data_IF_752151825127
#
_entry.id   IF_752151825127
#
_cell.length_a   1.000
_cell.length_b   1.000
_cell.length_c   1.000
_cell.angle_alpha   90.00
_cell.angle_beta   90.00
_cell.angle_gamma   90.00
#
_symmetry.space_group_name_H-M   'P 1'
#
loop_
_entity.id
_entity.type
_entity.pdbx_description
1 polymer ?
#
# COMPACT_ATOMS: atom_id res chain seq x y z
N UNK A 1 127.96 -9.80 6.44
CA UNK A 1 127.19 -10.13 5.19
C UNK A 1 126.36 -8.94 4.35
N UNK A 2 126.47 -8.68 2.91
CA UNK A 2 125.62 -7.97 2.25
C UNK A 2 124.94 -7.06 2.58
N UNK A 3 124.74 -5.59 2.24
CA UNK A 3 125.27 -4.40 1.27
C UNK A 3 123.84 -4.78 0.47
N UNK A 4 122.74 -3.29 0.38
CA UNK A 4 122.41 -2.73 -0.80
C UNK A 4 122.68 -1.23 -0.41
N UNK A 5 123.44 -0.78 -1.46
CA UNK A 5 123.72 0.71 -1.71
C UNK A 5 122.72 1.11 -2.69
N UNK A 6 122.41 2.44 -2.76
CA UNK A 6 122.31 3.41 -3.96
C UNK A 6 121.61 4.58 -3.43
N UNK A 7 122.70 5.79 -3.48
CA UNK A 7 122.22 6.73 -4.50
C UNK A 7 121.33 7.38 -4.74
N UNK A 8 121.00 8.39 -5.05
CA UNK A 8 121.28 9.52 -4.43
C UNK A 8 120.74 10.54 -5.02
N UNK A 9 121.16 12.06 -5.05
CA UNK A 9 120.70 13.55 -5.68
C UNK A 9 119.88 14.29 -5.00
N UNK A 10 120.74 15.21 -4.32
CA UNK A 10 119.51 16.57 -4.07
C UNK A 10 119.19 17.67 -5.25
N UNK A 11 117.83 18.14 -5.02
CA UNK A 11 117.63 19.29 -5.44
C UNK A 11 116.67 20.43 -4.87
N UNK A 12 117.48 21.63 -4.53
CA UNK A 12 116.76 23.03 -4.05
C UNK A 12 115.42 23.07 -4.71
N UNK A 13 114.29 23.32 -3.83
CA UNK A 13 112.44 23.67 -3.77
C UNK A 13 112.71 24.52 -3.23
N UNK A 14 112.55 25.71 -4.20
CA UNK A 14 111.90 27.64 -3.58
C UNK A 14 110.67 27.27 -3.12
N UNK A 15 110.29 28.13 -2.38
CA UNK A 15 108.84 28.29 -1.30
C UNK A 15 108.51 29.18 -2.27
N UNK A 16 108.07 28.80 -2.84
CA UNK A 16 106.31 29.96 -3.98
C UNK A 16 105.87 29.70 -3.04
N UNK A 17 104.84 30.70 -2.29
CA UNK A 17 103.28 30.74 -1.71
C UNK A 17 102.17 31.14 -2.88
N UNK A 18 102.11 29.91 -2.69
CA UNK A 18 100.56 29.83 -3.89
C UNK A 18 99.65 30.54 -3.06
N UNK A 19 99.18 31.85 -2.94
CA UNK A 19 98.03 32.35 -2.73
C UNK A 19 96.85 31.56 -3.36
N UNK A 20 96.43 30.78 -2.70
CA UNK A 20 95.01 29.92 -3.48
C UNK A 20 93.94 31.03 -3.05
N UNK A 21 93.75 31.61 -4.43
CA UNK A 21 92.32 32.19 -4.60
C UNK A 21 91.24 31.51 -4.23
N UNK A 22 90.49 31.74 -3.37
CA UNK A 22 89.01 31.66 -3.04
C UNK A 22 88.21 32.01 -3.85
N UNK A 23 88.05 30.95 -5.17
CA UNK A 23 86.83 31.04 -5.89
C UNK A 23 85.91 31.28 -4.88
N UNK A 24 84.88 31.79 -4.23
CA UNK A 24 83.76 32.03 -3.88
C UNK A 24 82.91 31.27 -4.95
N UNK A 25 82.49 29.72 -5.09
CA UNK A 25 81.60 29.24 -5.51
C UNK A 25 80.07 29.78 -5.27
N UNK A 26 80.22 30.71 -6.10
CA UNK A 26 78.60 31.78 -5.54
C UNK A 26 77.31 30.69 -6.41
N UNK A 27 77.39 29.71 -7.43
CA UNK A 27 76.37 28.48 -7.81
C UNK A 27 77.17 27.27 -8.23
N UNK A 28 77.16 26.16 -7.39
CA UNK A 28 77.23 24.71 -7.86
C UNK A 28 77.00 24.67 -8.75
N UNK A 29 75.73 25.01 -9.90
CA UNK A 29 75.18 24.71 -11.52
C UNK A 29 74.55 25.60 -11.63
N UNK A 30 73.45 25.47 -12.89
CA UNK A 30 72.62 26.17 -13.46
C UNK A 30 71.49 25.57 -12.69
N UNK A 31 70.48 26.76 -12.79
CA UNK A 31 69.18 26.10 -12.04
C UNK A 31 68.35 24.90 -13.08
N UNK A 32 66.95 24.47 -12.64
CA UNK A 32 66.34 23.87 -13.22
C UNK A 32 65.23 24.75 -13.82
N UNK A 33 64.39 24.44 -15.12
CA UNK A 33 64.03 25.46 -16.33
C UNK A 33 62.63 26.44 -15.36
N UNK A 34 62.25 25.41 -14.44
CA UNK A 34 61.17 26.72 -13.68
C UNK A 34 61.83 27.52 -13.01
N UNK A 35 62.89 27.35 -12.59
CA UNK A 35 63.62 28.48 -12.02
C UNK A 35 64.99 29.01 -12.54
N UNK A 36 64.68 28.75 -13.96
CA UNK A 36 65.92 29.65 -14.43
C UNK A 36 65.98 31.60 -14.16
N UNK A 37 64.74 32.06 -13.87
CA UNK A 37 64.56 33.22 -14.15
C UNK A 37 65.24 33.72 -12.30
N UNK A 38 65.92 32.80 -11.88
CA UNK A 38 66.37 33.33 -10.45
C UNK A 38 68.05 32.90 -10.40
N UNK A 39 67.96 32.49 -11.64
CA UNK A 39 70.00 32.55 -11.74
C UNK A 39 70.29 33.91 -11.86
N UNK A 40 71.78 33.94 -10.92
CA UNK A 40 72.48 35.39 -10.96
C UNK A 40 72.66 35.70 -9.49
N UNK A 41 73.62 37.13 -8.90
CA UNK A 41 74.37 36.81 -7.70
C UNK A 41 73.40 37.36 -6.83
N UNK A 42 72.42 38.16 -7.28
CA UNK A 42 71.28 38.71 -6.22
C UNK A 42 70.74 37.68 -5.68
N UNK A 43 70.22 36.63 -6.82
CA UNK A 43 68.85 36.14 -6.46
C UNK A 43 69.21 34.55 -5.13
N UNK A 44 70.69 34.20 -4.93
CA UNK A 44 70.82 33.14 -3.97
C UNK A 44 69.95 33.77 -2.82
N UNK A 45 69.86 34.60 -2.22
CA UNK A 45 68.76 35.03 -0.87
C UNK A 45 67.80 34.73 -1.09
N UNK A 46 66.86 34.66 -2.36
CA UNK A 46 65.80 33.97 -2.87
C UNK A 46 65.26 32.57 -2.15
N UNK A 47 66.59 31.59 -2.16
CA UNK A 47 66.33 30.56 -1.23
C UNK A 47 66.74 30.24 -0.23
N UNK A 48 67.76 30.87 0.09
CA UNK A 48 69.31 30.49 1.34
C UNK A 48 69.12 31.90 2.25
N UNK A 49 69.01 31.22 3.14
CA UNK A 49 69.28 32.37 4.57
C UNK A 49 70.98 32.40 5.17
N UNK A 50 71.23 33.72 5.36
CA UNK A 50 73.03 34.02 5.34
C UNK A 50 73.61 32.89 6.53
N UNK A 51 74.32 32.11 6.28
CA UNK A 51 75.12 31.02 7.20
C UNK A 51 73.91 29.94 7.52
N UNK A 52 73.06 29.76 6.90
CA UNK A 52 71.94 28.60 7.31
C UNK A 52 71.33 27.77 6.53
N UNK A 53 71.92 28.03 5.11
CA UNK A 53 71.58 26.97 3.69
C UNK A 53 70.70 27.26 3.44
N UNK A 54 69.70 26.37 2.82
CA UNK A 54 68.36 26.72 1.75
C UNK A 54 67.01 26.77 3.36
N UNK A 55 66.23 27.41 2.87
CA UNK A 55 65.24 27.93 3.93
C UNK A 55 64.23 27.26 3.12
N UNK A 56 63.11 26.67 3.91
CA UNK A 56 61.47 26.49 3.48
C UNK A 56 60.98 27.39 3.25
N UNK A 57 61.20 28.18 3.95
CA UNK A 57 60.04 28.84 4.45
C UNK A 57 59.77 29.85 3.30
N UNK A 58 61.42 30.14 2.19
CA UNK A 58 61.33 31.11 1.15
C UNK A 58 60.95 30.36 0.18
N UNK A 59 60.70 29.18 0.15
CA UNK A 59 59.92 28.37 -1.31
C UNK A 59 58.84 28.72 -1.08
N UNK A 60 58.00 28.85 0.23
CA UNK A 60 56.74 29.30 0.50
C UNK A 60 56.08 30.16 0.15
N UNK A 61 56.85 31.44 0.12
CA UNK A 61 56.62 32.71 -0.16
C UNK A 61 56.38 32.94 -1.56
N UNK A 62 56.82 32.45 -2.45
CA UNK A 62 56.62 32.19 -4.18
C UNK A 62 55.85 31.23 -4.48
N UNK A 63 55.57 30.07 -3.26
CA UNK A 63 55.07 29.02 -3.75
C UNK A 63 53.52 29.13 -2.84
N UNK A 64 52.78 30.20 -2.65
CA UNK A 64 51.89 30.78 -1.91
C UNK A 64 50.61 29.82 -1.81
N UNK A 65 50.23 29.40 -3.03
CA UNK A 65 48.77 28.43 -2.84
C UNK A 65 49.22 26.40 -2.08
N UNK A 66 50.75 26.17 -2.37
CA UNK A 66 51.03 25.49 -1.65
C UNK A 66 51.70 25.74 -0.08
N UNK A 67 51.52 26.87 0.09
CA UNK A 67 52.01 27.73 1.78
C UNK A 67 50.87 27.05 2.63
N UNK A 68 49.67 27.93 1.66
CA UNK A 68 48.22 27.99 2.58
C UNK A 68 47.97 26.35 2.80
N UNK A 69 48.25 25.63 1.72
CA UNK A 69 48.03 24.10 2.40
C UNK A 69 48.95 23.54 3.73
N UNK A 70 50.28 24.09 3.52
CA UNK A 70 51.04 23.47 4.54
C UNK A 70 50.53 24.26 5.77
N UNK A 71 50.32 25.20 5.59
CA UNK A 71 50.06 25.79 7.26
C UNK A 71 48.68 25.44 7.61
N UNK A 72 48.12 24.88 6.49
CA UNK A 72 46.79 24.15 6.80
C UNK A 72 46.27 22.57 7.34
N UNK A 73 47.89 22.32 7.52
CA UNK A 73 48.30 20.90 7.75
C UNK A 73 47.68 19.59 6.43
N UNK A 74 47.07 20.61 5.49
CA UNK A 74 46.73 19.64 4.36
C UNK A 74 47.61 18.97 3.61
N UNK A 75 47.57 17.93 3.06
CA UNK A 75 48.00 17.21 1.29
C UNK A 75 49.28 16.57 2.13
N UNK A 76 50.50 16.45 1.00
CA UNK A 76 51.45 16.06 1.42
C UNK A 76 52.35 16.41 1.95
N UNK A 77 52.84 17.85 1.67
CA UNK A 77 53.83 18.74 2.05
C UNK A 77 53.78 18.83 3.44
N UNK A 78 52.71 19.00 4.12
CA UNK A 78 52.07 19.34 5.41
C UNK A 78 53.03 18.51 6.21
N UNK A 79 53.04 17.20 6.16
CA UNK A 79 53.69 16.23 6.59
C UNK A 79 55.38 16.57 7.66
N UNK A 80 55.56 16.23 8.39
CA UNK A 80 56.75 16.57 9.13
C UNK A 80 57.87 15.97 8.16
N UNK A 81 58.17 15.20 7.68
CA UNK A 81 58.99 14.09 6.97
C UNK A 81 59.40 15.28 5.29
N UNK A 82 58.00 16.22 4.48
CA UNK A 82 58.04 16.05 3.55
C UNK A 82 58.35 17.90 3.55
N UNK A 83 58.66 18.67 5.12
CA UNK A 83 58.88 19.69 5.09
C UNK A 83 59.89 20.84 4.64
N UNK A 84 61.46 19.85 4.81
CA UNK A 84 62.44 20.11 4.04
C UNK A 84 62.62 19.92 2.82
N UNK A 85 61.89 21.04 1.77
CA UNK A 85 61.90 20.93 0.30
C UNK A 85 62.88 20.98 -0.31
N UNK A 86 64.15 21.48 -0.15
CA UNK A 86 65.25 20.61 -0.71
C UNK A 86 65.91 19.55 -0.41
N UNK A 87 65.42 18.84 0.09
CA UNK A 87 65.74 17.15 0.30
C UNK A 87 65.36 16.01 -0.57
N UNK A 88 64.21 17.07 -1.22
CA UNK A 88 63.17 15.76 -2.69
C UNK A 88 63.47 17.21 -4.03
N UNK A 89 63.03 18.52 -3.39
CA UNK A 89 63.29 18.94 -4.54
C UNK A 89 64.69 19.89 -4.87
N UNK A 90 66.11 18.90 -4.92
CA UNK A 90 67.24 19.52 -5.15
C UNK A 90 67.42 20.10 -6.11
N UNK A 91 67.65 21.28 -6.04
CA UNK A 91 68.24 22.37 -7.30
C UNK A 91 69.57 22.36 -7.82
N UNK A 92 70.04 23.32 -8.88
CA UNK A 92 71.31 23.43 -9.20
C UNK A 92 71.83 22.08 -9.61
N UNK A 93 71.46 21.16 -9.85
CA UNK A 93 71.16 19.95 -10.72
C UNK A 93 71.40 19.95 -12.86
N UNK A 94 71.25 21.70 -13.13
CA UNK A 94 71.23 21.64 -14.23
C UNK A 94 69.59 21.93 -14.87
N UNK A 95 69.53 22.69 -16.26
CA UNK A 95 68.05 22.88 -16.80
C UNK A 95 67.32 21.90 -16.76
N UNK A 96 67.65 20.35 -17.28
CA UNK A 96 66.56 19.24 -17.92
C UNK A 96 66.47 18.86 -16.34
N UNK A 97 66.93 18.69 -15.13
CA UNK A 97 66.85 18.40 -13.96
C UNK A 97 65.03 18.41 -13.60
N UNK A 98 64.30 17.19 -13.30
CA UNK A 98 63.02 16.98 -13.06
C UNK A 98 63.25 17.52 -11.50
N UNK A 99 62.62 18.41 -11.01
CA UNK A 99 62.25 18.85 -9.51
C UNK A 99 61.62 17.69 -9.00
N UNK A 100 60.20 17.39 -9.59
CA UNK A 100 59.77 16.55 -9.30
C UNK A 100 59.14 15.00 -9.32
N UNK A 101 59.56 14.21 -8.79
CA UNK A 101 60.19 12.90 -8.34
C UNK A 101 58.29 11.83 -7.45
N UNK A 102 57.66 11.53 -8.35
CA UNK A 102 57.29 10.35 -7.54
C UNK A 102 57.37 9.15 -6.82
N UNK A 103 59.03 8.95 -6.81
CA UNK A 103 59.33 7.59 -6.69
C UNK A 103 59.13 6.34 -7.44
N UNK A 104 59.26 5.63 -6.83
CA UNK A 104 59.31 4.18 -7.42
C UNK A 104 57.93 3.48 -7.86
N UNK A 105 57.54 3.88 -9.21
CA UNK A 105 56.60 3.48 -10.10
C UNK A 105 55.73 4.84 -10.84
N UNK A 106 56.50 5.86 -10.86
CA UNK A 106 55.95 7.44 -11.54
C UNK A 106 55.02 7.75 -10.80
N UNK A 107 54.27 8.17 -11.48
CA UNK A 107 53.00 9.00 -11.47
C UNK A 107 51.76 8.03 -10.62
N UNK A 108 51.82 6.87 -12.11
CA UNK A 108 50.59 5.81 -11.82
C UNK A 108 51.31 4.97 -9.93
N UNK A 109 52.06 5.34 -9.63
CA UNK A 109 52.40 4.79 -8.00
C UNK A 109 52.01 5.40 -6.49
N UNK A 110 51.87 6.82 -7.46
CA UNK A 110 51.19 7.68 -6.67
C UNK A 110 50.22 7.28 -5.55
N UNK A 111 50.69 7.03 -4.08
CA UNK A 111 49.10 6.69 -3.34
C UNK A 111 48.63 8.41 -2.37
N UNK A 112 47.08 8.02 -3.10
CA UNK A 112 46.81 9.49 -2.74
C UNK A 112 46.06 9.61 -1.71
N UNK A 113 46.23 8.78 -0.85
CA UNK A 113 45.66 8.93 0.71
C UNK A 113 46.60 9.28 1.49
N UNK A 114 47.69 9.66 1.01
CA UNK A 114 49.19 10.35 1.33
C UNK A 114 48.58 12.05 1.34
N UNK A 115 47.96 12.25 0.31
CA UNK A 115 47.71 13.85 0.01
C UNK A 115 46.61 14.25 0.26
N UNK A 116 45.99 13.09 1.57
CA UNK A 116 44.94 13.55 2.41
C UNK A 116 43.37 13.03 1.80
N UNK A 117 43.58 12.38 0.33
CA UNK A 117 41.98 12.08 -0.37
C UNK A 117 42.22 10.79 -1.36
N UNK A 118 41.95 9.70 -0.45
CA UNK A 118 42.36 8.23 -0.81
C UNK A 118 41.42 8.09 -1.97
N UNK A 119 41.69 7.71 -3.39
CA UNK A 119 40.61 7.52 -4.06
C UNK A 119 39.70 5.70 -3.83
N UNK A 120 38.72 5.96 -4.24
CA UNK A 120 37.71 4.87 -4.04
C UNK A 120 37.15 4.40 -5.30
N UNK A 121 36.44 3.17 -5.43
CA UNK A 121 35.63 2.40 -6.37
C UNK A 121 36.41 2.79 -7.50
N UNK A 122 35.84 3.49 -8.38
CA UNK A 122 36.00 3.43 -9.90
C UNK A 122 37.25 4.18 -9.83
N UNK A 123 37.25 5.52 -8.94
CA UNK A 123 38.38 6.06 -9.06
C UNK A 123 39.78 5.77 -9.10
N UNK A 124 40.03 4.84 -8.01
CA UNK A 124 41.48 4.87 -8.29
C UNK A 124 41.97 3.85 -9.51
N UNK A 125 41.16 3.69 -10.35
CA UNK A 125 41.83 3.33 -11.51
C UNK A 125 41.72 4.47 -12.94
N UNK A 126 41.40 5.73 -12.69
CA UNK A 126 41.05 7.15 -13.50
C UNK A 126 42.87 7.49 -13.64
N UNK A 127 43.51 7.75 -14.48
CA UNK A 127 44.65 8.60 -14.81
C UNK A 127 45.05 9.69 -13.77
N UNK A 128 45.51 10.33 -13.45
CA UNK A 128 46.25 11.25 -12.80
C UNK A 128 45.35 12.40 -13.65
N UNK A 129 45.92 12.83 -14.97
CA UNK A 129 45.35 13.97 -15.91
C UNK A 129 43.55 13.82 -16.33
N UNK A 130 43.34 12.93 -15.84
CA UNK A 130 41.66 12.57 -16.06
C UNK A 130 40.88 13.94 -14.80
N UNK A 131 41.38 13.46 -13.75
CA UNK A 131 41.16 14.57 -12.76
C UNK A 131 41.90 15.88 -12.56
N UNK A 132 42.97 16.14 -12.84
CA UNK A 132 44.11 17.03 -12.80
C UNK A 132 43.82 18.28 -14.43
N UNK A 133 42.95 18.13 -14.49
CA UNK A 133 42.77 18.82 -16.05
C UNK A 133 43.20 20.39 -15.75
N UNK A 134 44.02 21.24 -16.41
CA UNK A 134 44.12 22.76 -16.21
C UNK A 134 43.11 23.21 -16.30
N UNK A 135 42.00 23.24 -17.10
CA UNK A 135 40.60 23.78 -16.88
C UNK A 135 39.49 23.74 -15.43
N UNK A 136 40.13 22.65 -14.67
CA UNK A 136 39.25 22.46 -13.62
C UNK A 136 39.81 23.26 -12.42
N UNK A 137 41.12 23.52 -12.09
CA UNK A 137 42.00 24.38 -11.49
C UNK A 137 41.29 25.63 -10.82
N UNK A 138 41.26 25.43 -9.90
CA UNK A 138 40.38 26.74 -8.78
C UNK A 138 41.15 28.01 -8.99
N UNK A 139 40.37 28.70 -9.67
CA UNK A 139 40.97 30.12 -9.96
C UNK A 139 41.85 31.11 -9.08
N UNK A 140 41.18 30.40 -7.89
CA UNK A 140 42.11 31.33 -6.54
C UNK A 140 43.05 30.61 -6.44
N UNK A 141 43.69 29.35 -6.81
CA UNK A 141 44.86 28.88 -6.57
C UNK A 141 46.01 29.69 -7.69
N UNK A 142 45.22 29.58 -9.24
CA UNK A 142 46.16 30.37 -10.10
C UNK A 142 46.91 32.11 -9.42
N UNK A 143 45.48 32.52 -8.76
CA UNK A 143 45.73 33.88 -8.51
C UNK A 143 47.14 33.73 -7.62
N UNK A 144 47.22 33.01 -6.75
CA UNK A 144 47.45 32.83 -5.88
C UNK A 144 49.33 32.56 -5.61
N UNK A 145 49.45 31.72 -7.36
CA UNK A 145 50.76 31.28 -7.92
C UNK A 145 50.89 31.94 -9.20
N UNK A 146 50.96 33.50 -9.43
CA UNK A 146 50.70 33.92 -11.20
C UNK A 146 51.93 32.76 -12.12
N UNK A 147 52.93 32.22 -11.44
CA UNK A 147 53.59 31.33 -12.53
C UNK A 147 53.47 29.95 -12.52
N UNK A 148 52.50 29.82 -11.75
CA UNK A 148 51.67 28.28 -11.74
C UNK A 148 51.28 27.94 -13.36
N UNK A 149 52.09 26.79 -13.67
CA UNK A 149 51.80 26.01 -15.13
C UNK A 149 50.54 25.30 -14.69
N UNK A 150 48.68 25.22 -15.30
CA UNK A 150 48.07 24.77 -14.93
C UNK A 150 48.11 23.05 -15.51
N UNK A 151 48.87 22.92 -16.52
CA UNK A 151 49.28 21.63 -16.83
C UNK A 151 49.88 21.11 -16.66
N UNK A 152 50.90 21.20 -15.01
CA UNK A 152 51.77 20.61 -14.66
C UNK A 152 51.45 20.79 -13.01
N UNK A 153 50.24 21.52 -12.56
CA UNK A 153 50.19 21.73 -11.18
C UNK A 153 48.81 20.12 -10.98
N UNK A 154 49.25 19.73 -9.44
CA UNK A 154 48.36 18.54 -9.23
C UNK A 154 47.62 19.75 -7.94
N UNK A 155 47.24 20.64 -7.69
CA UNK A 155 46.70 21.86 -6.92
C UNK A 155 45.58 22.37 -7.29
N UNK A 156 44.44 22.52 -6.27
CA UNK A 156 43.34 23.14 -7.20
C UNK A 156 42.21 22.47 -7.67
N UNK A 157 42.12 21.27 -7.67
CA UNK A 157 41.01 20.01 -8.21
C UNK A 157 40.25 20.63 -6.79
N UNK A 158 39.12 20.55 -7.62
CA UNK A 158 37.28 20.22 -7.36
C UNK A 158 37.57 19.08 -6.18
N UNK A 159 37.06 18.79 -5.24
CA UNK A 159 36.96 17.82 -4.22
C UNK A 159 35.49 16.55 -4.06
N UNK A 160 34.52 18.24 -4.19
CA UNK A 160 33.13 17.57 -4.62
C UNK A 160 32.97 17.43 -5.94
N UNK A 161 32.25 16.04 -5.45
CA UNK A 161 31.29 15.24 -6.72
C UNK A 161 30.81 16.09 -7.97
N UNK A 162 30.21 17.24 -7.41
CA UNK A 162 29.69 18.51 -8.17
C UNK A 162 30.69 19.23 -9.63
N UNK A 163 32.03 19.35 -8.90
CA UNK A 163 32.98 19.88 -9.40
C UNK A 163 33.12 19.06 -10.67
N UNK A 164 33.04 17.41 -10.46
CA UNK A 164 33.24 16.67 -12.21
C UNK A 164 32.20 16.45 -12.69
N UNK A 165 31.38 15.80 -11.72
CA UNK A 165 30.35 15.16 -12.50
C UNK A 165 28.77 16.44 -12.39
N UNK A 166 27.90 16.59 -13.03
CA UNK A 166 27.03 16.76 -13.65
C UNK A 166 25.90 16.41 -12.43
N UNK A 167 25.35 17.09 -11.55
CA UNK A 167 23.83 16.52 -11.19
C UNK A 167 22.57 16.24 -11.82
N UNK A 168 22.25 14.55 -11.81
CA UNK A 168 21.04 14.33 -13.03
C UNK A 168 20.12 14.37 -12.32
N UNK A 169 20.00 15.26 -11.08
CA UNK A 169 18.70 14.86 -9.92
C UNK A 169 18.22 16.82 -10.30
N UNK A 170 19.26 17.84 -11.07
CA UNK A 170 18.98 19.07 -10.80
C UNK A 170 18.58 19.76 -9.62
N UNK A 171 19.20 19.54 -8.56
CA UNK A 171 19.45 20.24 -7.65
C UNK A 171 17.98 19.85 -6.73
N UNK A 172 17.43 18.45 -7.22
CA UNK A 172 15.92 18.44 -6.07
C UNK A 172 16.21 17.72 -5.16
N UNK A 173 17.68 16.90 -4.61
CA UNK A 173 17.79 16.59 -3.26
C UNK A 173 18.52 17.71 -2.00
N UNK A 174 18.48 18.85 -2.76
CA UNK A 174 18.95 19.85 -2.41
C UNK A 174 21.35 19.70 -1.96
N UNK A 175 21.37 20.42 -1.02
CA UNK A 175 23.25 20.12 -0.93
C UNK A 175 22.93 18.68 -0.04
N UNK A 176 22.36 17.88 -0.22
CA UNK A 176 22.85 15.91 0.01
C UNK A 176 23.97 15.93 -0.62
N UNK A 177 25.09 15.19 0.09
CA UNK A 177 25.92 14.67 -0.67
C UNK A 177 26.03 13.72 -1.14
N UNK A 178 26.54 13.65 -2.43
CA UNK A 178 26.17 12.27 -3.83
C UNK A 178 26.46 10.69 -2.34
N UNK A 179 27.55 11.09 -1.93
CA UNK A 179 27.80 9.90 -1.41
C UNK A 179 26.89 9.35 -0.52
N UNK A 180 25.62 10.19 0.28
CA UNK A 180 24.62 9.71 0.87
C UNK A 180 23.57 8.39 0.50
N UNK A 181 23.59 8.87 -0.79
CA UNK A 181 23.04 7.41 -1.71
C UNK A 181 23.62 6.50 -2.71
N UNK A 182 24.56 7.39 -3.59
CA UNK A 182 25.43 6.90 -4.54
C UNK A 182 26.78 5.99 -3.98
N UNK A 183 27.14 4.80 -4.35
CA UNK A 183 28.73 4.73 -4.10
C UNK A 183 29.39 4.25 -4.84
N UNK A 184 31.13 4.98 -4.59
CA UNK A 184 32.09 4.96 -5.51
C UNK A 184 32.68 3.61 -6.61
N UNK A 185 31.95 2.75 -6.19
CA UNK A 185 31.92 1.32 -6.65
C UNK A 185 31.18 0.73 -7.63
N UNK A 186 29.89 1.16 -7.26
CA UNK A 186 28.46 1.09 -7.43
C UNK A 186 27.54 2.43 -8.03
N UNK A 187 28.09 3.26 -8.82
CA UNK A 187 27.28 4.38 -8.70
C UNK A 187 25.94 3.86 -9.16
N UNK A 188 25.59 3.16 -10.32
CA UNK A 188 24.07 3.29 -11.16
C UNK A 188 23.62 2.88 -9.91
N UNK A 189 24.04 1.88 -8.48
CA UNK A 189 22.87 0.94 -7.61
C UNK A 189 23.48 2.12 -6.44
N UNK A 190 21.87 2.77 -6.22
CA UNK A 190 21.39 3.58 -4.92
C UNK A 190 21.38 2.52 -3.73
N UNK A 191 22.36 2.25 -3.00
CA UNK A 191 22.38 1.82 -1.99
C UNK A 191 22.30 2.45 -0.08
N UNK A 192 22.67 3.80 -0.33
CA UNK A 192 22.70 4.30 0.83
C UNK A 192 21.38 5.28 1.38
N UNK A 193 20.23 5.17 0.32
CA UNK A 193 18.86 5.66 0.60
C UNK A 193 18.30 4.79 1.24
N UNK A 194 17.64 4.82 2.70
CA UNK A 194 16.51 4.23 3.37
C UNK A 194 15.50 5.20 3.49
N UNK A 195 14.60 4.67 2.61
CA UNK A 195 12.73 4.80 2.89
C UNK A 195 12.48 5.29 4.13
N UNK A 196 12.56 3.90 5.26
CA UNK A 196 12.09 4.14 6.55
C UNK A 196 12.63 5.08 7.39
N UNK A 197 13.56 6.36 6.78
CA UNK A 197 13.56 7.61 7.52
C UNK A 197 13.23 8.58 6.42
N UNK A 198 11.74 8.59 6.02
CA UNK A 198 11.12 9.81 5.12
C UNK A 198 9.71 9.45 5.87
N UNK A 199 9.06 10.25 4.86
CA UNK A 199 7.61 10.30 5.51
C UNK A 199 6.79 9.37 4.67
N UNK A 200 7.64 8.78 4.15
CA UNK A 200 6.52 7.48 3.08
C UNK A 200 7.54 6.19 3.06
N UNK A 201 7.64 5.29 4.38
CA UNK A 201 8.34 4.33 5.27
C UNK A 201 7.67 3.55 3.70
N UNK A 202 8.91 2.62 3.15
CA UNK A 202 8.16 1.40 2.42
C UNK A 202 8.27 0.27 2.96
N UNK A 203 6.60 -0.34 3.13
CA UNK A 203 6.75 -1.31 4.13
C UNK A 203 5.72 -2.95 3.32
N UNK A 204 6.10 -4.15 3.92
CA UNK A 204 5.73 -4.92 3.57
C UNK A 204 5.58 -4.93 1.65
N UNK A 205 4.77 -5.12 0.44
CA UNK A 205 4.88 -5.21 -0.82
C UNK A 205 5.88 -4.16 -1.36
N UNK A 206 5.60 -3.08 -0.91
CA UNK A 206 6.55 -1.87 -1.06
C UNK A 206 7.77 -1.87 -0.79
N UNK A 207 8.16 -2.39 0.32
CA UNK A 207 9.67 -2.02 0.54
C UNK A 207 10.54 -3.15 -0.85
N UNK A 208 10.27 -3.90 -1.37
CA UNK A 208 10.69 -4.31 -2.82
C UNK A 208 10.35 -3.46 -4.20
N UNK A 209 9.49 -2.44 -4.31
CA UNK A 209 9.25 -1.72 -5.34
C UNK A 209 10.74 -0.55 -5.55
N UNK A 210 10.75 -0.70 -7.19
CA UNK A 210 11.70 -0.39 -8.31
C UNK A 210 11.47 1.25 -7.90
N UNK A 211 12.67 2.01 -7.73
CA UNK A 211 12.46 4.04 -7.13
C UNK A 211 11.44 4.03 -8.62
N UNK A 212 11.66 3.83 -9.70
CA UNK A 212 10.93 4.51 -10.59
C UNK A 212 9.06 4.06 -10.66
N UNK A 213 8.95 3.26 -10.12
CA UNK A 213 7.22 3.09 -10.00
C UNK A 213 6.51 3.91 -9.18
N UNK A 214 7.42 4.34 -8.16
CA UNK A 214 6.46 5.77 -7.07
C UNK A 214 7.07 7.34 -7.88
N UNK A 215 8.57 7.33 -8.41
CA UNK A 215 9.44 8.39 -8.94
C UNK A 215 8.97 8.25 -10.31
N UNK A 216 8.05 8.81 -10.86
CA UNK A 216 7.81 8.61 -12.25
C UNK A 216 9.03 9.55 -13.04
N UNK A 217 8.93 9.92 -14.49
CA UNK A 217 9.65 10.88 -14.86
C UNK A 217 8.40 11.91 -15.50
N UNK A 218 8.73 13.49 -14.91
CA UNK A 218 7.80 14.56 -15.28
C UNK A 218 8.47 14.93 -16.33
N UNK A 219 7.28 14.60 -17.58
CA UNK A 219 7.80 16.05 -18.72
C UNK A 219 8.27 14.74 -20.05
N UNK A 220 7.26 14.97 -21.24
CA UNK A 220 7.79 15.27 -22.51
C UNK A 220 8.13 16.35 -22.45
N UNK A 221 9.03 16.73 -23.75
CA UNK A 221 9.46 17.83 -23.83
C UNK A 221 11.33 18.40 -23.27
N UNK A 222 12.02 18.36 -24.17
CA UNK A 222 13.67 19.31 -24.02
C UNK A 222 14.14 19.89 -22.68
N UNK A 223 14.41 18.88 -21.89
CA UNK A 223 14.78 19.10 -20.80
C UNK A 223 15.84 17.42 -20.77
N UNK A 224 16.98 16.81 -21.10
CA UNK A 224 17.12 15.34 -20.37
C UNK A 224 18.06 15.28 -19.30
N UNK A 225 16.74 15.05 -18.51
CA UNK A 225 17.54 14.73 -17.14
C UNK A 225 16.31 13.41 -16.12
N UNK A 226 16.81 12.62 -16.71
CA UNK A 226 16.27 11.49 -16.20
C UNK A 226 16.01 10.81 -14.95
N UNK A 227 15.18 11.66 -14.10
CA UNK A 227 14.52 11.08 -12.70
C UNK A 227 13.88 12.32 -12.13
N UNK A 228 12.71 11.80 -11.61
CA UNK A 228 11.50 12.86 -10.66
C UNK A 228 11.41 13.10 -10.43
N UNK A 229 10.80 14.23 -9.71
CA UNK A 229 11.00 14.71 -8.25
C UNK A 229 10.82 13.54 -7.16
N UNK A 230 11.44 14.01 -6.35
CA UNK A 230 11.99 12.88 -5.54
C UNK A 230 11.27 13.11 -4.05
N UNK A 231 10.73 14.62 -4.18
CA UNK A 231 10.70 15.36 -3.14
C UNK A 231 9.52 15.81 -3.36
N UNK A 232 8.17 14.90 -3.37
CA UNK A 232 6.83 14.80 -2.87
C UNK A 232 5.88 15.92 -2.23
N UNK A 233 5.61 17.05 -3.07
CA UNK A 233 5.14 17.91 -1.59
C UNK A 233 4.03 17.48 -0.93
N UNK A 234 3.13 16.50 -1.29
CA UNK A 234 2.36 15.48 -0.56
C UNK A 234 2.28 13.69 -1.06
N UNK A 235 2.18 13.36 0.42
CA UNK A 235 2.15 12.21 0.44
C UNK A 235 1.13 11.33 -0.46
N UNK A 236 1.43 10.32 -0.99
CA UNK A 236 0.22 9.42 -2.05
C UNK A 236 -0.38 8.66 -1.50
N UNK A 237 -1.81 9.09 -1.40
CA UNK A 237 -2.84 8.41 -0.58
C UNK A 237 -3.11 6.61 -1.57
N UNK A 238 -3.08 5.66 -0.83
CA UNK A 238 -3.49 4.85 -1.85
C UNK A 238 -4.14 4.93 -2.91
N UNK A 239 -5.28 5.28 -3.15
CA UNK A 239 -5.85 5.32 -4.04
C UNK A 239 -5.03 5.95 -5.59
N UNK A 240 -3.70 6.90 -5.17
CA UNK A 240 -3.30 7.54 -6.47
C UNK A 240 -2.46 6.43 -6.99
N UNK A 241 -2.35 5.54 -6.93
CA UNK A 241 -1.56 4.15 -7.29
C UNK A 241 -2.47 2.93 -7.40
N UNK A 242 -3.80 2.57 -6.62
CA UNK A 242 -4.07 1.00 -6.35
C UNK A 242 -6.01 1.89 -7.10
N UNK A 243 -6.44 0.96 -7.47
CA UNK A 243 -7.76 1.15 -8.58
C UNK A 243 -8.55 0.38 -7.02
N UNK A 244 -9.45 1.54 -6.26
CA UNK A 244 -10.54 0.30 -5.17
C UNK A 244 -11.63 -0.04 -5.80
N UNK A 245 -11.44 -1.61 -5.74
CA UNK A 245 -12.57 -1.87 -6.20
C UNK A 245 -13.78 -1.93 -5.36
N UNK A 246 -14.08 -1.33 -4.34
CA UNK A 246 -15.14 -0.85 -3.28
C UNK A 246 -16.06 0.24 -4.34
N UNK A 247 -15.22 0.76 -5.05
CA UNK A 247 -15.82 2.12 -5.87
C UNK A 247 -16.46 3.29 -4.64
N UNK A 248 -15.55 3.39 -3.72
CA UNK A 248 -15.89 4.77 -2.32
C UNK A 248 -16.93 4.14 -1.68
N UNK A 249 -17.37 2.96 -1.21
CA UNK A 249 -18.33 2.58 -0.58
C UNK A 249 -17.88 2.33 0.75
N UNK A 250 -16.44 2.02 1.12
CA UNK A 250 -15.90 2.01 2.17
C UNK A 250 -14.90 3.34 2.84
N UNK A 251 -14.54 4.16 2.06
CA UNK A 251 -13.94 5.42 2.20
C UNK A 251 -12.51 5.22 1.73
N UNK A 252 -11.55 6.12 1.91
CA UNK A 252 -10.21 6.06 1.61
C UNK A 252 -9.29 5.53 2.42
N UNK A 253 -9.90 5.48 3.65
CA UNK A 253 -9.42 4.70 4.48
C UNK A 253 -8.16 2.97 4.68
N UNK A 254 -7.88 2.92 3.54
CA UNK A 254 -7.77 0.80 3.11
C UNK A 254 -7.07 0.36 4.20
N UNK A 255 -6.55 1.20 5.24
CA UNK A 255 -5.51 0.28 5.83
C UNK A 255 -6.30 -0.06 7.47
N UNK A 256 -7.53 0.40 7.70
CA UNK A 256 -8.43 -0.29 8.22
C UNK A 256 -8.89 -1.78 8.23
N UNK A 257 -8.62 -2.21 7.01
CA UNK A 257 -9.03 -3.47 6.52
C UNK A 257 -8.33 -4.13 5.95
N UNK A 258 -7.22 -3.44 5.32
CA UNK A 258 -5.72 -4.21 4.31
C UNK A 258 -4.79 -4.15 5.09
N UNK A 259 -3.54 -4.81 4.74
CA UNK A 259 -2.02 -4.40 5.13
C UNK A 259 -1.10 -4.45 3.74
N UNK A 260 -0.04 -3.51 3.79
CA UNK A 260 0.81 -3.35 2.82
C UNK A 260 1.21 -4.74 2.66
N UNK A 261 1.18 -5.41 3.35
CA UNK A 261 1.98 -7.19 3.53
C UNK A 261 1.55 -8.09 2.56
N UNK A 262 -0.30 -8.09 2.95
CA UNK A 262 -0.81 -8.76 2.16
C UNK A 262 -2.33 -8.30 2.01
N UNK A 263 -2.59 -7.40 0.74
CA UNK A 263 -3.50 -6.45 0.68
C UNK A 263 -5.07 -7.87 0.06
N UNK A 264 -4.79 -8.64 -0.50
CA UNK A 264 -6.04 -9.79 -0.13
C UNK A 264 -6.65 -10.29 0.60
N UNK A 265 -6.07 -10.43 2.00
CA UNK A 265 -6.66 -10.68 3.25
C UNK A 265 -7.05 -9.43 3.96
N UNK A 266 -8.69 -9.27 3.83
CA UNK A 266 -8.70 -8.10 4.31
C UNK A 266 -8.86 -8.56 5.92
N UNK A 267 -8.57 -7.81 6.86
CA UNK A 267 -8.54 -7.81 8.37
C UNK A 267 -10.32 -8.06 8.56
N UNK A 268 -10.96 -8.95 8.63
CA UNK A 268 -12.40 -9.80 9.05
C UNK A 268 -13.34 -9.06 10.18
N UNK A 269 -12.44 -8.76 11.27
CA UNK A 269 -12.90 -8.29 12.06
C UNK A 269 -13.10 -6.39 11.98
N UNK A 270 -12.37 -5.87 10.97
CA UNK A 270 -12.59 -4.35 10.68
C UNK A 270 -13.61 -4.38 9.83
N UNK A 271 -14.56 -5.10 9.33
CA UNK A 271 -15.36 -5.39 8.44
C UNK A 271 -16.84 -4.88 9.45
N UNK A 272 -17.36 -3.41 8.62
CA UNK A 272 -18.88 -2.92 9.38
C UNK A 272 -19.72 -3.23 8.03
N UNK A 273 -20.58 -4.06 8.62
CA UNK A 273 -21.71 -4.18 7.62
C UNK A 273 -22.65 -2.98 7.60
N UNK A 274 -22.69 -2.29 8.69
CA UNK A 274 -23.73 -1.12 8.15
C UNK A 274 -23.33 -0.09 7.19
N UNK A 275 -22.26 -0.12 6.75
CA UNK A 275 -21.81 0.52 5.00
C UNK A 275 -21.12 -0.63 4.27
N UNK A 276 -21.98 -1.82 4.42
CA UNK A 276 -21.86 -2.44 3.08
C UNK A 276 -23.35 -2.42 2.82
N UNK A 277 -23.70 -3.31 1.39
CA UNK A 277 -24.91 -3.26 0.60
C UNK A 277 -25.72 -4.11 1.98
N UNK A 278 -25.39 -5.33 2.45
CA UNK A 278 -26.35 -6.11 3.14
C UNK A 278 -25.86 -5.78 4.99
N UNK A 279 -26.57 -4.36 5.55
CA UNK A 279 -26.32 -4.60 6.97
C UNK A 279 -26.97 -5.44 7.96
N UNK A 280 -26.07 -6.25 9.05
CA UNK A 280 -26.69 -7.37 9.56
C UNK A 280 -27.30 -6.79 10.42
N UNK A 281 -28.69 -6.92 10.55
CA UNK A 281 -29.87 -6.43 11.70
C UNK A 281 -30.54 -7.85 11.91
N UNK A 282 -31.51 -7.54 13.21
CA UNK A 282 -31.43 -8.95 13.87
C UNK A 282 -31.05 -9.78 14.17
N UNK A 283 -31.29 -11.13 14.10
CA UNK A 283 -30.98 -12.23 13.81
C UNK A 283 -29.61 -12.75 13.07
N UNK A 284 -29.15 -11.55 12.12
CA UNK A 284 -28.66 -12.34 11.63
C UNK A 284 -26.73 -11.28 11.84
N UNK A 285 -26.78 -10.74 12.71
CA UNK A 285 -26.21 -10.59 13.75
C UNK A 285 -25.60 -11.58 14.49
N UNK A 286 -25.98 -12.71 14.80
CA UNK A 286 -25.69 -13.58 15.46
C UNK A 286 -25.11 -14.60 14.42
N UNK A 287 -25.38 -14.70 12.99
CA UNK A 287 -24.93 -15.41 12.03
C UNK A 287 -23.44 -15.38 11.95
N UNK A 288 -22.52 -16.93 11.89
CA UNK A 288 -21.35 -16.73 11.65
C UNK A 288 -21.17 -16.20 10.37
N UNK A 289 -20.18 -15.70 10.35
CA UNK A 289 -19.27 -14.79 9.22
C UNK A 289 -18.97 -16.02 8.20
N UNK A 290 -18.49 -17.03 8.18
CA UNK A 290 -18.49 -18.41 7.00
C UNK A 290 -20.08 -18.62 6.35
N UNK A 291 -21.15 -18.84 7.32
CA UNK A 291 -22.24 -19.07 6.48
C UNK A 291 -22.77 -17.82 5.24
N UNK A 292 -22.29 -17.04 5.23
CA UNK A 292 -22.19 -16.14 3.85
C UNK A 292 -20.37 -15.61 3.49
N UNK A 293 -19.61 -15.83 4.13
CA UNK A 293 -18.45 -16.09 3.56
C UNK A 293 -17.57 -16.43 3.10
N UNK A 294 -18.14 -17.99 2.46
CA UNK A 294 -17.31 -19.28 2.46
C UNK A 294 -15.60 -19.20 1.99
N UNK A 295 -14.87 -19.84 2.76
CA UNK A 295 -13.13 -19.78 2.44
C UNK A 295 -12.87 -19.97 1.46
N UNK A 296 -11.87 -19.12 0.52
CA UNK A 296 -11.60 -19.19 -0.72
C UNK A 296 -12.62 -18.55 -1.51
N UNK A 297 -14.00 -18.12 -1.77
CA UNK A 297 -14.58 -17.69 -2.35
C UNK A 297 -15.16 -16.45 -2.53
N UNK A 298 -14.22 -15.49 -1.55
CA UNK A 298 -13.99 -14.11 -1.62
C UNK A 298 -15.35 -13.43 -1.63
N UNK A 299 -14.92 -12.37 -0.51
CA UNK A 299 -16.36 -11.69 0.29
C UNK A 299 -17.89 -11.31 -0.48
N UNK A 300 -17.84 -11.63 -1.66
CA UNK A 300 -19.05 -11.05 -2.81
C UNK A 300 -20.03 -12.58 -2.14
N UNK A 301 -21.02 -12.15 -1.54
CA UNK A 301 -22.14 -12.63 -1.30
C UNK A 301 -23.52 -12.58 -2.87
N UNK A 302 -23.20 -13.14 -3.73
CA UNK A 302 -24.28 -13.11 -4.73
C UNK A 302 -25.82 -13.42 -4.68
N UNK A 303 -27.09 -12.26 -4.56
CA UNK A 303 -28.42 -13.08 -4.17
C UNK A 303 -29.03 -12.63 -3.30
N UNK A 304 -28.06 -11.59 -2.07
CA UNK A 304 -28.23 -11.78 -0.92
C UNK A 304 -29.76 -10.96 -0.07
N UNK A 305 -29.92 -10.01 -1.63
CA UNK A 305 -31.02 -9.30 -1.46
C UNK A 305 -32.23 -10.16 -1.52
N UNK A 306 -32.43 -11.63 -1.91
CA UNK A 306 -33.38 -12.56 -1.36
C UNK A 306 -33.61 -13.10 -0.76
N UNK A 307 -34.74 -12.98 0.50
CA UNK A 307 -34.27 -14.42 1.00
C UNK A 307 -34.27 -15.79 1.19
N UNK A 308 -35.20 -15.99 0.08
CA UNK A 308 -34.76 -17.55 -0.58
C UNK A 308 -33.60 -17.93 -0.92
N UNK A 309 -32.23 -17.07 -1.10
CA UNK A 309 -30.87 -17.49 -1.49
C UNK A 309 -30.56 -18.22 -0.33
N UNK A 310 -30.67 -17.65 1.05
CA UNK A 310 -30.61 -18.38 2.15
C UNK A 310 -31.40 -19.43 2.70
N UNK A 311 -32.82 -18.65 2.98
CA UNK A 311 -34.00 -19.27 3.54
C UNK A 311 -34.87 -20.23 2.75
N UNK A 312 -35.11 -21.48 3.26
CA UNK A 312 -36.27 -22.70 2.31
C UNK A 312 -37.36 -21.86 2.63
N UNK A 313 -38.41 -21.77 1.84
CA UNK A 313 -39.55 -21.57 1.94
C UNK A 313 -40.46 -22.64 2.51
N UNK A 314 -41.04 -22.73 3.55
CA UNK A 314 -41.61 -23.63 4.51
C UNK A 314 -43.07 -23.91 4.16
N UNK A 315 -43.67 -23.03 3.22
CA UNK A 315 -44.88 -22.82 2.88
C UNK A 315 -44.99 -23.59 1.57
N UNK A 316 -44.24 -24.17 1.08
CA UNK A 316 -44.27 -25.10 0.08
C UNK A 316 -45.05 -23.69 -0.97
N UNK A 317 -44.86 -22.73 -1.55
CA UNK A 317 -45.42 -22.01 -2.45
C UNK A 317 -46.67 -21.76 -2.32
N UNK A 318 -47.39 -21.71 -0.89
CA UNK A 318 -49.45 -21.60 -0.96
C UNK A 318 -49.00 -20.02 -0.72
N UNK A 319 -48.14 -19.42 -0.47
CA UNK A 319 -48.19 -18.31 -0.66
C UNK A 319 -46.93 -17.06 -1.67
N UNK A 320 -46.86 -18.04 -2.64
CA UNK A 320 -45.75 -17.61 -3.90
C UNK A 320 -46.95 -16.49 -5.30
N UNK A 321 -48.27 -16.35 -4.66
CA UNK A 321 -48.50 -15.76 -6.03
C UNK A 321 -49.42 -14.53 -5.90
N UNK A 322 -49.23 -13.74 -5.11
CA UNK A 322 -49.75 -12.24 -5.75
C UNK A 322 -48.20 -11.93 -5.86
N UNK A 323 -48.08 -10.88 -7.41
CA UNK A 323 -47.24 -9.81 -7.59
C UNK A 323 -47.06 -8.56 -6.63
N UNK A 324 -45.88 -8.20 -6.12
CA UNK A 324 -45.51 -7.39 -5.25
C UNK A 324 -46.18 -7.59 -3.38
N UNK A 325 -46.83 -8.60 -3.18
CA UNK A 325 -47.01 -9.21 -1.54
C UNK A 325 -46.38 -9.95 -1.17
N UNK A 326 -44.97 -10.89 -2.33
CA UNK A 326 -45.10 -12.02 -2.16
C UNK A 326 -43.31 -12.41 -1.15
N UNK A 327 -43.13 -10.98 -0.56
CA UNK A 327 -41.91 -11.00 0.20
C UNK A 327 -41.84 -11.25 1.15
N UNK A 328 -41.03 -12.02 1.55
CA UNK A 328 -41.08 -12.92 2.78
C UNK A 328 -41.18 -11.65 4.12
N UNK A 329 -40.40 -10.19 3.91
CA UNK A 329 -40.74 -9.52 4.66
C UNK A 329 -42.16 -8.74 4.89
N UNK A 330 -43.29 -8.79 4.40
CA UNK A 330 -44.78 -8.45 4.56
C UNK A 330 -44.93 -9.24 5.63
N UNK A 331 -44.57 -10.29 6.10
CA UNK A 331 -45.06 -11.03 6.96
C UNK A 331 -44.31 -11.46 7.94
N UNK A 332 -43.06 -11.65 7.72
CA UNK A 332 -41.76 -12.02 8.67
C UNK A 332 -40.60 -10.81 8.52
N UNK A 333 -39.69 -11.06 10.20
CA UNK A 333 -39.10 -10.03 10.09
C UNK A 333 -37.55 -10.09 10.26
N UNK A 334 -36.66 -9.58 10.53
CA UNK A 334 -35.03 -9.84 10.25
C UNK A 334 -34.39 -9.95 11.90
N UNK A 335 -35.81 -10.02 12.55
CA UNK A 335 -35.73 -10.14 13.75
C UNK A 335 -36.44 -11.49 14.57
N UNK A 336 -37.11 -12.22 13.62
CA UNK A 336 -37.74 -12.88 13.88
C UNK A 336 -38.86 -13.67 12.58
N UNK A 337 -38.97 -14.90 12.22
CA UNK A 337 -40.28 -15.35 11.32
C UNK A 337 -41.03 -15.78 11.95
N UNK A 338 -41.58 -15.92 13.45
CA UNK A 338 -42.44 -15.67 14.40
C UNK A 338 -42.25 -15.05 15.73
N UNK A 339 -43.59 -14.04 15.78
CA UNK A 339 -44.74 -14.28 15.02
C UNK A 339 -44.83 -14.02 14.12
N UNK A 340 -45.45 -13.97 13.09
CA UNK A 340 -45.51 -13.63 11.79
C UNK A 340 -46.83 -12.09 12.15
N UNK A 341 -46.66 -11.01 11.09
CA UNK A 341 -47.75 -10.03 11.11
C UNK A 341 -48.94 -10.54 10.71
N UNK A 342 -49.01 -11.40 10.43
CA UNK A 342 -50.63 -11.61 9.44
C UNK A 342 -51.62 -11.92 11.06
N UNK A 343 -52.26 -11.29 11.70
CA UNK A 343 -52.86 -11.68 12.44
C UNK A 343 -54.88 -11.56 12.14
N UNK A 344 -55.41 -11.22 13.28
CA UNK A 344 -57.28 -11.18 13.18
C UNK A 344 -57.21 -9.73 12.11
N UNK A 345 -56.85 -8.81 12.08
CA UNK A 345 -57.07 -7.44 11.85
C UNK A 345 -56.42 -7.68 9.70
N UNK A 346 -55.46 -8.61 9.73
CA UNK A 346 -55.18 -9.21 8.16
C UNK A 346 -56.07 -9.92 7.63
N UNK A 347 -56.62 -10.76 8.76
CA UNK A 347 -58.08 -11.91 8.23
C UNK A 347 -59.32 -11.12 7.42
N UNK A 348 -59.47 -9.81 8.16
CA UNK A 348 -60.73 -9.01 7.86
C UNK A 348 -60.34 -8.38 6.68
N UNK A 349 -59.55 -8.05 6.34
CA UNK A 349 -59.30 -7.60 4.78
C UNK A 349 -59.04 -8.52 4.04
N UNK A 350 -59.01 -9.55 4.22
CA UNK A 350 -58.93 -11.20 3.28
C UNK A 350 -59.83 -11.59 2.79
N UNK A 351 -59.95 -12.59 2.39
CA UNK A 351 -60.72 -13.33 1.56
C UNK A 351 -62.13 -14.20 2.71
N UNK A 352 -61.06 -14.43 3.79
CA UNK A 352 -62.37 -14.65 4.53
C UNK A 352 -61.99 -13.89 6.26
N UNK A 353 -62.93 -12.99 6.18
CA UNK A 353 -62.99 -12.13 7.62
C UNK A 353 -63.59 -13.05 8.58
N UNK A 354 -63.05 -13.17 9.50
CA UNK A 354 -63.16 -13.82 10.42
C UNK A 354 -64.90 -13.65 11.49
N UNK A 355 -66.07 -13.76 11.51
CA UNK A 355 -66.92 -13.76 11.55
C UNK A 355 -67.59 -14.31 12.69
N UNK A 356 -68.45 -13.88 13.51
CA UNK A 356 -69.16 -15.03 14.49
C UNK A 356 -68.37 -15.38 15.48
N UNK A 357 -68.84 -16.97 15.46
CA UNK A 357 -68.03 -17.90 16.48
C UNK A 357 -66.67 -17.89 15.80
N UNK A 358 -65.61 -17.56 14.66
CA UNK A 358 -64.87 -17.78 14.74
C UNK A 358 -63.46 -16.80 14.56
N UNK A 359 -64.28 -15.66 15.15
CA UNK A 359 -63.30 -14.61 15.98
C UNK A 359 -62.71 -15.72 16.89
N UNK A 360 -63.17 -16.30 17.61
CA UNK A 360 -63.06 -17.02 19.02
C UNK A 360 -62.36 -18.40 18.43
N UNK A 361 -62.15 -18.73 17.26
CA UNK A 361 -60.98 -19.63 17.16
C UNK A 361 -59.85 -19.60 17.09
N UNK A 362 -58.71 -20.54 17.42
CA UNK A 362 -57.59 -20.67 17.28
C UNK A 362 -56.82 -20.65 16.14
N UNK A 363 -56.17 -20.43 15.52
CA UNK A 363 -55.57 -20.08 14.54
C UNK A 363 -55.15 -21.25 13.50
N UNK A 364 -54.28 -22.61 14.22
CA UNK A 364 -54.01 -23.94 14.38
C UNK A 364 -55.45 -24.50 13.89
N UNK A 365 -56.56 -24.15 14.97
CA UNK A 365 -57.74 -25.19 13.71
C UNK A 365 -58.01 -25.28 12.77
N UNK A 366 -57.83 -24.01 12.24
CA UNK A 366 -57.50 -23.90 10.31
C UNK A 366 -56.49 -24.04 9.61
N UNK A 367 -55.13 -23.58 10.17
CA UNK A 367 -54.61 -23.16 9.52
C UNK A 367 -53.09 -24.78 10.31
N UNK A 368 -54.23 -26.18 9.93
CA UNK A 368 -53.47 -27.37 10.43
C UNK A 368 -51.79 -27.20 9.74
N UNK A 369 -51.52 -28.54 10.05
CA UNK A 369 -50.71 -28.90 9.72
C UNK A 369 -51.13 -30.30 8.52
N UNK A 370 -51.09 -30.39 7.23
CA UNK A 370 -51.77 -31.55 5.90
C UNK A 370 -50.71 -31.83 5.38
N UNK A 371 -51.24 -32.87 4.43
CA UNK A 371 -49.93 -33.60 3.48
C UNK A 371 -50.33 -32.11 2.43
N UNK A 372 -48.97 -32.20 1.47
CA UNK A 372 -49.05 -31.47 0.37
C UNK A 372 -50.16 -32.05 -0.79
N UNK A 373 -50.52 -33.36 -0.80
CA UNK A 373 -51.15 -34.01 -1.86
C UNK A 373 -53.07 -33.29 -1.19
N UNK A 374 -52.97 -33.12 -0.07
CA UNK A 374 -54.31 -32.23 0.07
C UNK A 374 -54.33 -30.40 -0.24
N UNK A 375 -53.49 -30.20 -0.65
CA UNK A 375 -53.05 -28.72 -0.91
C UNK A 375 -54.08 -28.68 -2.52
N UNK A 376 -54.87 -27.51 -2.60
CA UNK A 376 -54.94 -26.70 -4.34
C UNK A 376 -53.85 -26.53 -5.25
N UNK A 377 -53.95 -26.81 -6.30
CA UNK A 377 -53.38 -26.92 -7.20
C UNK A 377 -52.65 -25.68 -7.63
N UNK A 378 -52.45 -25.23 -8.60
CA UNK A 378 -50.85 -25.55 -8.87
C UNK A 378 -49.62 -25.93 -7.89
N UNK A 379 -49.52 -25.46 -6.70
CA UNK A 379 -48.71 -25.21 -5.79
C UNK A 379 -47.71 -26.36 -5.00
N UNK A 380 -47.67 -28.04 -5.79
CA UNK A 380 -46.88 -28.87 -5.58
C UNK A 380 -45.84 -29.50 -6.05
N UNK A 381 -45.00 -28.76 -4.90
CA UNK A 381 -43.03 -29.45 -4.92
C UNK A 381 -44.00 -30.08 -3.97
N UNK A 382 -43.51 -31.56 -4.44
CA UNK A 382 -43.78 -33.02 -3.70
C UNK A 382 -43.00 -32.81 -2.37
N UNK A 383 -43.91 -32.83 -1.11
CA UNK A 383 -42.91 -32.93 0.09
C UNK A 383 -43.93 -34.36 1.01
N UNK A 384 -43.12 -34.67 0.97
CA UNK A 384 -43.15 -36.17 2.20
C UNK A 384 -43.64 -35.72 3.63
N UNK A 385 -43.14 -33.99 3.70
CA UNK A 385 -43.79 -33.48 5.17
C UNK A 385 -45.10 -32.69 5.28
N UNK A 386 -45.37 -32.72 6.20
CA UNK A 386 -46.54 -31.98 6.74
C UNK A 386 -46.78 -30.85 6.66
N UNK A 387 -47.26 -30.07 6.19
CA UNK A 387 -47.22 -28.56 5.89
C UNK A 387 -48.36 -28.17 6.35
N UNK A 388 -48.27 -26.83 7.06
CA UNK A 388 -49.26 -25.79 7.22
C UNK A 388 -50.18 -25.54 5.94
N UNK A 389 -51.40 -25.70 6.27
CA UNK A 389 -52.58 -24.86 5.28
C UNK A 389 -52.81 -23.53 5.58
N UNK A 390 -51.98 -22.78 4.52
CA UNK A 390 -52.57 -21.22 4.43
C UNK A 390 -53.25 -20.99 3.05
N UNK A 391 -53.82 -21.80 2.11
CA UNK A 391 -54.60 -22.05 0.94
C UNK A 391 -55.65 -22.85 1.11
N UNK A 392 -56.97 -22.47 1.06
CA UNK A 392 -58.48 -23.47 0.84
C UNK A 392 -58.58 -22.63 -0.59
N UNK A 393 -59.20 -23.93 -1.24
CA UNK A 393 -59.94 -24.19 -2.28
C UNK A 393 -61.17 -23.28 -2.70
N UNK A 394 -61.82 -23.42 -1.79
CA UNK A 394 -63.04 -22.45 -1.22
C UNK A 394 -63.38 -22.58 0.17
N UNK A 395 -64.06 -21.36 0.52
CA UNK A 395 -64.18 -21.35 2.02
C UNK A 395 -65.44 -21.03 2.12
N UNK A 396 -66.57 -22.00 1.94
CA UNK A 396 -67.97 -22.69 2.20
C UNK A 396 -68.11 -23.06 3.18
N UNK A 397 -69.09 -23.51 4.06
CA UNK A 397 -69.44 -24.11 5.51
C UNK A 397 -68.68 -25.31 5.44
N UNK A 398 -69.13 -26.18 4.26
CA UNK A 398 -68.97 -27.55 4.11
C UNK A 398 -67.63 -27.53 3.79
N UNK A 399 -66.94 -26.89 3.24
CA UNK A 399 -64.87 -27.12 3.19
C UNK A 399 -64.58 -27.71 4.22
N UNK A 400 -64.99 -27.29 5.68
CA UNK A 400 -64.65 -27.07 7.02
C UNK A 400 -65.52 -27.97 7.44
N UNK A 401 -66.61 -27.47 7.46
CA UNK A 401 -67.95 -28.51 8.68
C UNK A 401 -68.70 -29.76 7.56
N UNK A 402 -68.51 -30.62 8.60
CA UNK A 402 -69.38 -31.68 7.91
C UNK A 402 -70.82 -31.49 8.07
N UNK A 403 -71.48 -31.52 6.76
CA UNK A 403 -73.15 -31.47 6.88
C UNK A 403 -74.17 -32.56 7.81
N UNK A 404 -74.34 -32.11 9.00
CA UNK A 404 -75.26 -33.29 9.86
C UNK A 404 -76.93 -33.49 8.73
N UNK A 405 -77.28 -32.71 7.83
CA UNK A 405 -78.52 -32.82 7.03
C UNK A 405 -78.18 -33.62 5.81
N UNK A 406 -77.32 -34.24 6.05
CA UNK A 406 -76.71 -35.20 4.34
C UNK A 406 -76.80 -34.38 3.25
N UNK A 407 -77.65 -33.12 3.21
CA UNK A 407 -77.88 -32.52 1.82
C UNK A 407 -79.48 -32.73 1.83
N UNK A 408 -80.21 -33.07 2.79
CA UNK A 408 -81.83 -32.84 2.73
C UNK A 408 -82.15 -31.79 2.30
N UNK A 409 -81.83 -30.57 2.75
CA UNK A 409 -82.15 -29.66 2.46
C UNK A 409 -81.69 -28.15 1.45
N UNK A 410 -81.01 -29.26 0.63
CA UNK A 410 -80.00 -28.30 -0.11
C UNK A 410 -80.87 -27.93 -1.52
N UNK A 411 -82.35 -27.91 -1.86
CA UNK A 411 -83.31 -27.56 -2.25
C UNK A 411 -83.93 -26.14 -1.78
N UNK A 412 -83.71 -26.04 -0.56
CA UNK A 412 -84.38 -24.91 0.46
C UNK A 412 -83.00 -23.41 0.23
N UNK A 413 -81.76 -24.38 0.76
CA UNK A 413 -80.41 -23.62 1.46
C UNK A 413 -80.28 -22.07 -0.07
N UNK A 414 -80.77 -22.31 -1.02
CA UNK A 414 -80.37 -21.18 -2.23
C UNK A 414 -79.07 -21.04 -2.18
N UNK A 415 -78.91 -19.67 -2.68
CA UNK A 415 -77.53 -19.06 -3.14
C UNK A 415 -76.77 -19.28 -1.48
N UNK A 416 -77.44 -18.59 -0.19
CA UNK A 416 -77.05 -18.59 0.85
C UNK A 416 -76.31 -19.66 1.60
N UNK A 417 -76.98 -20.71 0.62
CA UNK A 417 -76.55 -22.38 1.66
C UNK A 417 -77.03 -21.99 2.47
N UNK A 418 -75.74 -22.73 3.70
CA UNK A 418 -76.24 -22.92 4.70
C UNK A 418 -76.21 -21.86 6.03
N UNK A 419 -76.34 -20.34 5.51
CA UNK A 419 -76.50 -19.11 6.07
C UNK A 419 -77.97 -18.26 5.79
N UNK A 420 -78.94 -19.62 4.73
CA UNK A 420 -79.82 -19.27 4.68
C UNK A 420 -80.70 -19.76 6.41
N UNK A 421 -80.26 -20.41 6.58
CA UNK A 421 -81.01 -20.70 7.69
C UNK A 421 -80.34 -20.76 9.45
N UNK A 422 -78.71 -20.54 8.96
CA UNK A 422 -78.13 -20.89 10.22
C UNK A 422 -77.14 -19.66 10.69
N UNK A 423 -76.96 -18.78 11.49
CA UNK A 423 -76.25 -17.83 11.87
C UNK A 423 -74.90 -18.14 12.44
N UNK A 424 -73.73 -17.61 12.13
CA UNK A 424 -72.46 -18.00 11.90
C UNK A 424 -72.09 -17.81 13.56
N UNK A 425 -72.30 -16.85 14.42
CA UNK A 425 -72.58 -16.23 15.90
C UNK A 425 -73.48 -16.81 17.07
N UNK A 426 -74.36 -17.84 16.06
CA UNK A 426 -75.14 -18.76 17.10
C UNK A 426 -76.06 -19.72 16.21
N UNK A 427 -74.66 -20.87 15.60
CA UNK A 427 -75.28 -22.07 14.80
C UNK A 427 -76.30 -23.04 15.16
N UNK A 428 -76.67 -22.89 16.57
CA UNK A 428 -77.61 -24.12 17.19
C UNK A 428 -79.39 -23.35 17.06
N UNK A 429 -79.32 -21.85 16.89
CA UNK A 429 -80.66 -21.22 16.69
C UNK A 429 -80.62 -21.38 15.31
N UNK A 430 -81.10 -22.39 14.45
CA UNK A 430 -81.65 -22.16 13.51
C UNK A 430 -82.94 -21.51 13.39
N UNK A 431 -83.15 -21.06 11.33
CA UNK A 431 -84.33 -19.81 11.25
C UNK A 431 -84.94 -20.93 10.02
N UNK A 432 -85.91 -21.27 9.91
CA UNK A 432 -86.51 -21.95 8.69
C UNK A 432 -88.16 -21.89 8.70
N UNK A 433 -88.39 -21.00 7.83
CA UNK A 433 -89.72 -21.04 7.15
C UNK A 433 -90.41 -22.13 6.59
N UNK A 434 -91.59 -22.37 7.53
CA UNK A 434 -92.31 -23.67 7.05
C UNK A 434 -92.86 -23.38 5.80
N UNK A 435 -93.68 -22.12 5.88
CA UNK A 435 -94.49 -21.25 4.42
C UNK A 435 -93.89 -21.89 3.05
N UNK A 436 -92.53 -22.17 3.01
CA UNK A 436 -91.96 -22.75 1.91
C UNK A 436 -91.68 -24.18 1.81
N UNK A 437 -92.77 -24.95 2.24
CA UNK A 437 -92.94 -26.35 2.60
C UNK A 437 -94.38 -26.67 2.64
N UNK A 438 -94.45 -27.92 1.97
CA UNK A 438 -95.90 -28.50 1.83
C UNK A 438 -96.80 -28.54 3.26
N UNK A 439 -95.84 -28.03 4.42
CA UNK A 439 -96.36 -28.05 6.26
C UNK A 439 -95.80 -27.07 6.41
N UNK A 440 -96.96 -25.49 6.10
CA UNK A 440 -97.23 -24.16 6.90
C UNK A 440 -97.45 -24.57 8.55
N UNK A 441 -96.61 -24.08 9.34
CA UNK A 441 -97.55 -24.46 10.79
C UNK A 441 -98.31 -22.60 11.32
N UNK A 442 -99.24 -23.79 11.47
CA UNK A 442 -100.42 -23.10 11.86
C UNK A 442 -101.26 -23.15 13.24
N UNK A 443 -101.10 -21.86 13.98
CA UNK A 443 -102.10 -22.15 15.26
C UNK A 443 -100.36 -22.60 15.96
N UNK A 444 -101.06 -23.14 17.30
CA UNK A 444 -99.84 -23.68 18.04
C UNK A 444 -98.93 -24.46 17.36
N UNK A 445 -98.68 -25.11 16.20
CA UNK A 445 -97.99 -26.16 15.63
C UNK A 445 -96.66 -24.81 15.52
N UNK A 446 -96.89 -23.27 15.17
CA UNK A 446 -96.01 -22.14 15.24
C UNK A 446 -95.22 -22.05 16.18
N UNK A 447 -95.39 -23.03 17.41
CA UNK A 447 -94.69 -22.26 19.11
C UNK A 447 -94.22 -23.79 19.58
N UNK A 448 -94.06 -25.24 18.48
CA UNK A 448 -93.33 -26.17 18.78
C UNK A 448 -92.25 -25.90 18.13
N UNK A 449 -91.14 -26.85 18.92
CA UNK A 449 -89.69 -26.98 19.03
C UNK A 449 -89.56 -27.64 17.84
N UNK A 450 -88.65 -27.58 16.94
CA UNK A 450 -88.21 -28.57 15.94
C UNK A 450 -88.20 -29.68 16.25
N UNK A 451 -87.50 -30.15 17.30
CA UNK A 451 -86.98 -31.24 17.63
C UNK A 451 -88.38 -32.80 17.88
N UNK A 452 -89.16 -32.08 18.19
CA UNK A 452 -90.70 -32.81 18.24
C UNK A 452 -90.82 -33.40 17.14
N UNK A 453 -91.03 -32.35 16.14
CA UNK A 453 -91.36 -32.74 14.59
C UNK A 453 -90.28 -33.67 13.87
N UNK A 454 -89.05 -33.24 14.31
CA UNK A 454 -88.04 -33.45 13.57
C UNK A 454 -87.05 -34.33 14.41
N UNK A 455 -87.63 -35.93 14.71
CA UNK A 455 -86.33 -36.09 15.81
C UNK A 455 -85.13 -37.06 15.35
N UNK A 456 -84.06 -36.63 15.84
CA UNK A 456 -82.37 -37.34 15.40
C UNK A 456 -82.87 -38.86 15.16
N UNK A 457 -82.36 -39.05 14.00
CA UNK A 457 -82.14 -40.48 13.88
C UNK A 457 -81.26 -41.06 14.15
N UNK A 458 -80.80 -42.64 14.25
CA UNK A 458 -80.07 -43.33 14.57
C UNK A 458 -78.73 -43.00 13.92
N UNK A 459 -78.32 -42.08 13.93
CA UNK A 459 -76.62 -41.52 13.34
C UNK A 459 -76.58 -40.63 13.57
N UNK A 460 -77.55 -39.39 14.21
CA UNK A 460 -77.21 -38.43 14.51
C UNK A 460 -77.52 -37.32 12.94
N UNK A 461 -78.14 -37.75 12.43
CA UNK A 461 -78.73 -37.04 11.10
C UNK A 461 -80.53 -36.54 11.18
N UNK A 462 -80.67 -35.67 11.76
CA UNK A 462 -82.38 -35.45 11.61
C UNK A 462 -82.98 -35.74 10.44
N UNK A 463 -83.95 -36.68 10.86
CA UNK A 463 -84.63 -37.22 9.56
C UNK A 463 -85.83 -36.35 9.10
N UNK A 464 -85.37 -35.37 7.99
CA UNK A 464 -85.91 -34.01 7.38
C UNK A 464 -86.91 -34.48 6.35
N UNK A 465 -88.21 -35.01 6.26
CA UNK A 465 -88.73 -35.44 5.22
C UNK A 465 -89.61 -34.39 4.09
N UNK A 466 -89.48 -34.29 3.22
CA UNK A 466 -89.91 -33.02 2.82
C UNK A 466 -91.22 -32.82 1.82
#
# INVERSE_FOLDING_TARGET
>A
MMRSALLAIGIAGASALVAGGASAQISPGPLSAPHAALEGSSSCLSCHRAGRGVDPALCLDCHRALGQRVSAGRGLHARADHRACERCHSEHNGREFRLVDFGPGGESGFDHARAGWPLTGRHARVACRECHRPERVDPAVRQLESGLDPARTFLGQPTACAGCHRDPHAGTLGAAACADCHDTATWKQVRGFDHAKTRFPLDGKHAGAACAACHARAGSDATPLAFGQFRARALPACADCHKDPHAGRLGADCARCHTSADFRAARRDAVDHERTAYPLRGRHRAVACERCHAPGRGLRVPGYQRCETCHRDVHVGQLAAVPGRSACADCHSVDGFLPARFGAAEHQAGRFPLAGAHRAVPCSQCHRPVRASELPSPFLRASAEAVVRFRFAATACRDCHRDPHAGSLDRHAGAEGCRSCHDESAWSQARFDHTRTRFPLLGRHAAVACARCHPQGSGGVAQLAG
#
